data_IF_699098655344
#
_entry.id   IF_699098655344
#
_cell.length_a   1.000
_cell.length_b   1.000
_cell.length_c   1.000
_cell.angle_alpha   90.00
_cell.angle_beta   90.00
_cell.angle_gamma   90.00
#
_symmetry.space_group_name_H-M   'P 1'
#
loop_
_entity.id
_entity.type
_entity.pdbx_description
1 polymer ?
#
# COMPACT_ATOMS: atom_id res chain seq x y z
N UNK A 1 0.01 -12.82 -17.99
CA UNK A 1 -0.04 -11.67 -18.61
C UNK A 1 1.17 -10.85 -18.17
N UNK A 2 1.94 -10.52 -19.34
CA UNK A 2 3.13 -9.23 -18.55
C UNK A 2 2.49 -8.31 -19.64
N UNK A 3 2.43 -7.17 -18.79
CA UNK A 3 1.87 -5.75 -19.18
C UNK A 3 3.51 -5.01 -18.90
N UNK A 4 3.46 -4.30 -19.62
CA UNK A 4 4.61 -2.84 -19.20
C UNK A 4 3.92 -1.83 -18.32
N UNK A 5 2.81 -2.20 -17.77
CA UNK A 5 2.37 -1.20 -16.97
C UNK A 5 1.65 -1.96 -15.89
N UNK A 6 2.01 -0.72 -14.51
CA UNK A 6 1.43 -0.90 -13.50
C UNK A 6 0.58 -0.14 -12.67
N UNK A 7 -0.60 -1.17 -12.18
CA UNK A 7 -1.58 -0.36 -11.94
C UNK A 7 -0.92 0.09 -10.86
N UNK A 8 -2.03 1.94 -10.22
CA UNK A 8 -1.60 2.65 -9.02
C UNK A 8 -2.52 2.83 -8.76
N UNK A 9 -3.14 2.98 -7.33
CA UNK A 9 -4.08 3.14 -6.75
C UNK A 9 -4.01 4.36 -5.76
N UNK A 10 -4.54 5.73 -5.93
CA UNK A 10 -4.55 6.81 -4.38
C UNK A 10 -5.60 7.55 -4.98
N UNK A 11 -6.10 7.86 -3.63
CA UNK A 11 -7.37 8.96 -3.72
C UNK A 11 -8.89 8.10 -4.42
N UNK A 12 -9.01 6.76 -4.23
CA UNK A 12 -9.49 5.71 -4.89
C UNK A 12 -9.27 5.95 -6.71
N UNK A 13 -8.89 6.52 -6.98
CA UNK A 13 -8.56 6.17 -8.04
C UNK A 13 -7.67 5.31 -8.47
N UNK A 14 -8.00 4.31 -9.61
CA UNK A 14 -6.94 3.77 -10.70
C UNK A 14 -6.29 4.77 -11.48
N UNK A 15 -4.94 4.49 -12.06
CA UNK A 15 -4.29 4.94 -13.05
C UNK A 15 -2.99 3.74 -13.48
N UNK A 16 -3.43 3.74 -14.56
CA UNK A 16 -2.13 2.35 -15.43
C UNK A 16 -1.06 3.48 -15.60
N UNK A 17 0.69 3.53 -15.10
CA UNK A 17 1.65 4.18 -15.54
C UNK A 17 2.23 3.21 -15.95
N UNK A 18 3.13 3.81 -17.25
CA UNK A 18 4.28 2.79 -18.02
C UNK A 18 5.11 2.64 -16.90
N UNK A 19 6.32 1.62 -17.23
CA UNK A 19 7.37 1.43 -16.34
C UNK A 19 8.31 2.08 -16.50
N UNK A 20 8.09 3.48 -17.14
CA UNK A 20 8.86 4.33 -17.14
C UNK A 20 9.48 5.07 -15.94
N UNK A 21 8.07 4.81 -15.10
CA UNK A 21 8.11 5.43 -13.79
C UNK A 21 8.70 4.85 -12.29
N UNK A 22 9.71 4.34 -12.13
CA UNK A 22 10.30 3.72 -10.95
C UNK A 22 10.39 4.09 -9.55
N UNK A 23 10.50 3.69 -8.71
CA UNK A 23 10.03 4.43 -7.36
C UNK A 23 11.82 3.81 -7.17
N UNK A 24 12.47 4.75 -6.17
CA UNK A 24 13.58 4.86 -5.86
C UNK A 24 13.87 3.75 -4.38
N UNK A 25 14.14 2.30 -4.17
CA UNK A 25 13.85 2.08 -3.09
C UNK A 25 14.27 2.19 -1.61
N UNK A 26 15.58 2.84 -2.71
CA UNK A 26 16.48 3.03 -0.89
C UNK A 26 16.10 4.66 -0.67
N UNK A 27 14.97 4.99 -0.76
CA UNK A 27 14.47 6.26 -0.30
C UNK A 27 12.95 5.92 0.78
N UNK A 28 12.80 4.26 0.92
CA UNK A 28 11.92 3.94 1.30
C UNK A 28 12.20 2.89 2.91
N UNK A 29 11.42 2.69 3.43
CA UNK A 29 11.43 1.71 4.93
C UNK A 29 10.14 1.29 4.69
N UNK A 30 9.75 -0.30 4.94
CA UNK A 30 8.85 -0.99 5.22
C UNK A 30 8.86 -1.41 6.79
N UNK A 31 7.97 -1.21 7.75
CA UNK A 31 7.62 -1.60 8.92
C UNK A 31 5.95 -2.31 9.05
N UNK A 32 5.85 -2.94 9.90
CA UNK A 32 4.63 -3.19 10.44
C UNK A 32 4.37 -2.31 11.40
N UNK A 33 2.77 -2.20 10.69
CA UNK A 33 2.08 -1.32 11.10
C UNK A 33 0.72 -1.88 12.19
N UNK A 34 0.26 -0.98 12.84
CA UNK A 34 -1.29 -1.03 13.73
C UNK A 34 -1.93 -1.49 12.84
N UNK A 35 -3.08 -2.33 12.87
CA UNK A 35 -4.34 -2.26 12.49
C UNK A 35 -5.10 -1.47 11.81
N UNK A 36 -5.19 -0.26 12.84
CA UNK A 36 -6.01 0.69 12.53
C UNK A 36 -5.67 1.97 11.77
N UNK A 37 -3.90 1.44 11.91
CA UNK A 37 -3.20 2.38 10.77
C UNK A 37 -3.92 2.33 8.98
N UNK A 38 -4.16 0.78 9.17
CA UNK A 38 -3.90 -0.11 7.51
C UNK A 38 -5.24 0.24 7.13
N UNK A 39 -5.78 0.20 8.62
CA UNK A 39 -7.55 0.58 7.87
C UNK A 39 -7.86 1.81 7.71
N UNK A 40 -7.45 2.74 7.81
CA UNK A 40 -7.79 4.07 7.70
C UNK A 40 -6.85 4.44 6.64
N UNK A 41 -6.08 3.96 6.29
CA UNK A 41 -4.77 4.46 4.10
C UNK A 41 -6.18 3.45 3.62
N UNK A 42 -6.47 2.40 3.98
CA UNK A 42 -7.04 1.35 2.81
C UNK A 42 -8.67 2.26 2.69
N UNK A 43 -9.35 2.94 3.68
CA UNK A 43 -10.24 3.51 3.73
C UNK A 43 -10.47 4.77 2.88
N UNK A 44 -9.11 5.25 3.18
CA UNK A 44 -8.68 6.84 1.77
C UNK A 44 -8.56 6.25 0.56
N UNK A 45 -7.79 5.29 0.10
CA UNK A 45 -6.77 5.39 -1.09
C UNK A 45 -7.71 3.54 -2.10
N UNK A 46 -7.82 2.76 -1.30
CA UNK A 46 -8.10 1.49 -2.14
C UNK A 46 -9.66 1.75 -2.93
N UNK A 47 -10.07 1.20 -3.77
CA UNK A 47 -11.65 0.97 -4.14
C UNK A 47 -13.02 0.27 -3.01
N UNK A 48 -11.77 -0.95 -2.64
CA UNK A 48 -12.77 -1.28 -1.77
C UNK A 48 -12.40 -0.78 -0.05
N UNK A 49 -13.21 0.12 0.33
CA UNK A 49 -13.13 0.95 1.96
C UNK A 49 -13.22 -0.08 3.01
N UNK A 50 -12.91 -1.13 2.84
CA UNK A 50 -13.19 -2.34 3.60
C UNK A 50 -11.84 -3.13 4.34
N UNK A 51 -11.27 -2.52 5.38
CA UNK A 51 -10.29 -3.32 5.60
C UNK A 51 -10.54 -5.25 5.90
N UNK A 52 -10.00 -5.23 5.26
CA UNK A 52 -10.01 -7.18 5.39
C UNK A 52 -9.58 -7.76 6.90
N UNK A 53 -10.32 -9.11 6.72
CA UNK A 53 -9.51 -9.48 7.83
C UNK A 53 -8.22 -10.31 7.40
N UNK A 54 -7.19 -9.64 8.18
CA UNK A 54 -5.63 -9.53 8.23
C UNK A 54 -4.83 -10.44 9.17
N UNK A 55 -3.98 -10.83 9.06
CA UNK A 55 -2.75 -11.50 10.26
C UNK A 55 -1.82 -10.39 10.02
N UNK A 56 -1.10 -9.83 8.99
CA UNK A 56 -0.28 -8.96 9.25
C UNK A 56 -0.54 -7.54 8.25
N UNK A 57 -0.12 -6.21 8.82
CA UNK A 57 0.36 -5.39 8.19
C UNK A 57 1.14 -4.66 8.12
N UNK A 58 1.72 -4.28 6.75
CA UNK A 58 2.81 -3.57 6.77
C UNK A 58 2.73 -2.35 6.16
N UNK A 59 3.25 -1.44 6.33
CA UNK A 59 3.34 0.12 5.68
C UNK A 59 4.48 0.47 4.63
N UNK A 60 4.38 0.64 4.04
CA UNK A 60 5.89 1.30 3.01
C UNK A 60 5.89 3.24 3.37
N UNK A 61 6.60 3.01 3.75
CA UNK A 61 7.34 4.41 4.59
C UNK A 61 8.32 4.97 3.53
N UNK A 62 7.63 6.80 3.24
CA UNK A 62 8.65 7.35 1.98
C UNK A 62 9.25 8.63 2.76
N UNK A 63 9.74 9.14 1.92
CA UNK A 63 9.95 10.71 2.52
C UNK A 63 8.98 11.23 2.10
N UNK A 64 8.58 12.26 3.64
CA UNK A 64 7.97 12.79 3.67
C UNK A 64 7.83 14.29 3.95
N UNK A 65 6.85 15.51 4.14
CA UNK A 65 6.94 16.85 3.90
C UNK A 65 8.25 16.97 5.85
N UNK A 66 9.05 18.37 5.56
CA UNK A 66 9.83 18.53 6.61
C UNK A 66 10.77 17.26 7.51
N UNK A 67 11.31 16.71 6.54
CA UNK A 67 12.04 15.34 6.87
C UNK A 67 11.34 14.41 7.64
N UNK A 68 9.66 14.20 7.68
CA UNK A 68 9.11 13.58 8.66
C UNK A 68 8.57 12.14 7.36
N UNK A 69 8.38 11.15 7.80
CA UNK A 69 7.94 10.36 7.31
C UNK A 69 6.70 10.36 6.96
N UNK A 70 6.70 9.60 5.68
CA UNK A 70 5.39 9.58 5.39
C UNK A 70 4.79 8.05 4.57
N UNK A 71 3.56 7.65 4.94
CA UNK A 71 2.94 6.26 4.77
C UNK A 71 2.08 6.37 3.46
N UNK A 72 3.15 5.64 2.48
CA UNK A 72 3.00 6.25 0.97
C UNK A 72 2.18 4.91 0.38
N UNK A 73 2.01 3.88 1.08
CA UNK A 73 1.85 2.53 0.89
C UNK A 73 1.12 1.70 1.82
N UNK A 74 0.50 0.56 1.27
CA UNK A 74 0.40 -0.06 2.71
C UNK A 74 -0.24 -2.07 1.61
N UNK A 75 0.70 -3.15 2.48
CA UNK A 75 -0.05 -4.77 2.47
C UNK A 75 -0.52 -5.14 3.22
N UNK A 76 -1.36 -5.46 3.00
CA UNK A 76 -2.02 -6.40 4.34
C UNK A 76 -2.11 -8.16 3.54
N UNK A 77 -1.77 -8.73 4.95
CA UNK A 77 -2.02 -10.27 4.59
C UNK A 77 -2.92 -10.88 5.27
N UNK A 78 -3.87 -11.80 4.35
CA UNK A 78 -5.15 -11.75 4.37
C UNK A 78 -5.26 -13.19 5.58
N UNK A 79 -6.15 -13.56 6.46
CA UNK A 79 -6.52 -14.97 7.07
C UNK A 79 -6.68 -15.44 5.86
N UNK A 80 -6.36 -16.68 5.90
CA UNK A 80 -6.66 -17.91 4.65
C UNK A 80 -8.23 -17.94 5.02
N UNK A 81 -9.31 -18.33 3.95
CA UNK A 81 -10.60 -18.75 4.21
C UNK A 81 -10.97 -20.19 4.40
N UNK A 82 -9.75 -21.01 4.39
CA UNK A 82 -9.87 -21.99 4.89
C UNK A 82 -8.19 -22.39 4.97
N UNK A 83 -8.51 -23.75 5.72
CA UNK A 83 -7.68 -23.67 7.35
C UNK A 83 -6.29 -24.37 6.22
N UNK A 84 -5.11 -23.31 5.94
CA UNK A 84 -3.97 -24.13 5.15
C UNK A 84 -2.98 -24.53 5.95
#
# INVERSE_FOLDING_TARGET
MITDRSQRWRDRRSRFVADDTVIDPRRYAVDVVAHDTARAFIADHHYLNRYPAAQLAVGLFGPGRGGASSLDGIIVFGVPATGA
#
